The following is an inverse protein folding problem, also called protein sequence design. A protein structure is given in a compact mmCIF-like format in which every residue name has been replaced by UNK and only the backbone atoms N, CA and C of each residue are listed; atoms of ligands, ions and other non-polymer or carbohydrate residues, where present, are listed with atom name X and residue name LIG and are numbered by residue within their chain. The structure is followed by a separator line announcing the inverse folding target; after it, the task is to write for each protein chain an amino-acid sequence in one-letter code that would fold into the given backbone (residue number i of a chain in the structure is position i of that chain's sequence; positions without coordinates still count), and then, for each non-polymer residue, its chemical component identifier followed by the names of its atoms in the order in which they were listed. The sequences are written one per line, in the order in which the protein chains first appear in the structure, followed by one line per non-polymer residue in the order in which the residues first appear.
data_IF_176448552398
#
_entry.id   IF_176448552398
#
_cell.length_a   1.000
_cell.length_b   1.000
_cell.length_c   1.000
_cell.angle_alpha   90.00
_cell.angle_beta   90.00
_cell.angle_gamma   90.00
#
_symmetry.space_group_name_H-M   'P 1'
#
loop_
_entity.id
_entity.type
_entity.pdbx_description
1 polymer ?
#
# COMPACT_ATOMS: atom_id res chain seq x y z
N UNK A 1 -16.23 12.50 4.52
CA UNK A 1 -15.68 12.75 3.57
C UNK A 1 -16.15 13.87 2.77
N UNK A 2 -15.58 15.43 2.36
CA UNK A 2 -16.12 16.25 1.52
C UNK A 2 -15.95 15.77 0.48
N UNK A 3 -17.29 15.54 -0.42
CA UNK A 3 -17.68 15.56 -1.85
C UNK A 3 -16.54 16.05 -2.68
N UNK A 4 -16.01 15.05 -3.65
CA UNK A 4 -14.73 15.59 -4.59
C UNK A 4 -15.20 16.38 -5.83
N UNK A 5 -14.63 17.43 -5.97
CA UNK A 5 -14.56 17.53 -6.88
C UNK A 5 -14.20 17.17 -8.77
N UNK A 6 -14.76 16.92 -9.00
CA UNK A 6 -14.38 15.97 -9.81
C UNK A 6 -13.92 16.58 -11.35
N UNK A 7 -14.82 18.39 -11.24
CA UNK A 7 -14.63 18.76 -12.69
C UNK A 7 -12.70 19.47 -12.67
N UNK A 8 -12.59 19.47 -11.81
CA UNK A 8 -10.61 20.21 -11.39
C UNK A 8 -10.00 19.51 -11.34
N UNK A 9 -10.19 17.91 -11.68
CA UNK A 9 -9.13 16.98 -12.06
C UNK A 9 -8.60 16.85 -14.31
N UNK A 10 -7.47 15.98 -14.13
CA UNK A 10 -7.19 16.00 -15.44
C UNK A 10 -7.83 14.93 -16.01
N UNK A 11 -8.43 14.59 -17.33
CA UNK A 11 -8.96 13.55 -17.42
C UNK A 11 -7.85 12.28 -17.10
N UNK A 12 -7.18 12.25 -17.57
CA UNK A 12 -6.17 10.89 -17.20
C UNK A 12 -6.10 10.17 -15.84
N UNK A 13 -6.42 11.46 -14.89
CA UNK A 13 -6.36 10.85 -13.48
C UNK A 13 -7.81 10.25 -13.03
N UNK A 14 -8.84 11.19 -13.47
CA UNK A 14 -10.34 10.18 -13.30
C UNK A 14 -10.63 9.22 -14.01
N UNK A 15 -9.44 9.18 -14.90
CA UNK A 15 -9.74 7.27 -15.50
C UNK A 15 -8.84 6.80 -15.00
N UNK A 16 -7.63 6.93 -14.48
CA UNK A 16 -6.55 6.19 -13.50
C UNK A 16 -7.09 5.60 -11.87
N UNK A 17 -8.20 6.49 -11.46
CA UNK A 17 -8.70 6.82 -9.74
C UNK A 17 -10.36 5.33 -10.63
N UNK A 18 -10.97 5.61 -11.60
CA UNK A 18 -12.43 4.89 -11.92
C UNK A 18 -11.71 3.54 -12.40
N UNK A 19 -10.38 3.18 -13.03
CA UNK A 19 -9.93 1.76 -13.38
C UNK A 19 -9.28 1.47 -12.43
N UNK A 20 -8.81 1.97 -11.57
CA UNK A 20 -8.40 1.61 -10.38
C UNK A 20 -9.47 0.87 -9.51
N UNK A 21 -10.54 1.76 -9.51
CA UNK A 21 -11.77 1.35 -8.54
C UNK A 21 -12.23 -0.15 -8.90
N UNK A 22 -12.56 0.27 -10.32
CA UNK A 22 -12.96 -1.19 -11.10
C UNK A 22 -12.10 -2.38 -11.00
N UNK A 23 -10.83 -2.26 -11.42
CA UNK A 23 -10.01 -3.15 -10.44
C UNK A 23 -10.20 -3.88 -9.27
N UNK A 24 -10.65 -3.07 -8.45
CA UNK A 24 -10.24 -3.07 -6.94
C UNK A 24 -11.62 -4.02 -6.68
N UNK A 25 -12.78 -3.71 -7.10
CA UNK A 25 -14.31 -4.36 -7.06
C UNK A 25 -14.57 -5.72 -7.94
N UNK A 26 -13.81 -5.58 -8.96
CA UNK A 26 -13.62 -6.80 -10.07
C UNK A 26 -12.35 -7.45 -10.13
N UNK A 27 -11.26 -8.33 -9.21
CA UNK A 27 -10.19 -8.66 -9.37
C UNK A 27 -9.27 -9.45 -10.94
N UNK A 28 -10.20 -9.71 -11.54
CA UNK A 28 -10.21 -10.51 -13.19
C UNK A 28 -10.12 -8.93 -14.12
N UNK A 29 -10.60 -8.10 -13.52
CA UNK A 29 -10.42 -6.61 -14.40
C UNK A 29 -9.19 -6.41 -14.89
N UNK A 30 -9.41 -6.45 -16.14
CA UNK A 30 -7.97 -6.13 -16.73
C UNK A 30 -7.22 -4.25 -17.87
N UNK A 31 -7.02 -3.40 -17.36
CA UNK A 31 -7.19 -2.40 -17.98
C UNK A 31 -6.65 -2.13 -19.83
N UNK A 32 -7.18 -1.74 -20.34
CA UNK A 32 -6.38 -1.53 -21.93
C UNK A 32 -6.03 -0.21 -22.26
N UNK A 33 -4.60 -0.44 -22.53
CA UNK A 33 -4.04 0.82 -23.15
C UNK A 33 -3.75 0.84 -24.16
N UNK A 34 -4.65 1.25 -25.28
CA UNK A 34 -4.17 1.18 -26.31
C UNK A 34 -2.84 1.94 -27.11
N UNK A 35 -2.21 1.37 -27.82
CA UNK A 35 -1.15 1.24 -28.71
C UNK A 35 -0.78 2.70 -29.24
N UNK A 36 -1.94 2.83 -30.06
CA UNK A 36 -1.94 4.05 -30.64
C UNK A 36 -3.61 4.06 -31.09
N UNK A 37 -3.97 5.69 -30.43
CA UNK A 37 -5.48 5.99 -30.99
C UNK A 37 -6.27 5.40 -29.72
N UNK A 38 -7.19 5.87 -29.25
CA UNK A 38 -8.40 5.60 -28.12
C UNK A 38 -9.49 4.81 -28.67
N UNK A 39 -8.84 3.57 -28.75
CA UNK A 39 -9.81 2.01 -28.92
C UNK A 39 -11.53 2.23 -28.39
N UNK A 40 -11.24 2.66 -27.27
CA UNK A 40 -12.70 2.97 -26.57
C UNK A 40 -12.96 1.97 -25.39
N UNK A 41 -12.24 1.53 -25.24
CA UNK A 41 -12.28 0.15 -23.84
C UNK A 41 -10.56 0.98 -23.07
N UNK A 42 -11.58 1.55 -21.96
CA UNK A 42 -10.53 1.35 -21.07
C UNK A 42 -10.45 0.21 -19.85
N UNK A 43 -11.02 -0.28 -19.47
CA UNK A 43 -11.43 -1.43 -18.57
C UNK A 43 -12.48 -2.92 -18.96
N UNK A 44 -11.95 -3.87 -19.37
CA UNK A 44 -12.78 -5.16 -19.36
C UNK A 44 -12.68 -6.36 -18.24
N UNK A 45 -13.86 -6.80 -18.27
CA UNK A 45 -13.63 -8.06 -17.08
C UNK A 45 -13.94 -9.28 -17.96
N UNK A 46 -13.22 -10.36 -18.20
CA UNK A 46 -13.32 -11.43 -18.45
C UNK A 46 -14.26 -12.37 -17.75
N UNK A 47 -15.54 -12.81 -18.54
CA UNK A 47 -16.60 -14.02 -17.37
C UNK A 47 -16.14 -15.34 -18.09
N UNK A 48 -15.35 -15.56 -19.40
CA UNK A 48 -15.31 -17.05 -19.70
C UNK A 48 -15.84 -17.02 -20.82
N UNK A 49 -15.09 -17.99 -21.67
CA UNK A 49 -15.97 -18.37 -23.19
C UNK A 49 -15.93 -16.97 -24.06
N UNK A 50 -14.92 -16.48 -24.29
CA UNK A 50 -14.83 -15.35 -24.16
C UNK A 50 -15.87 -13.90 -24.39
N UNK A 51 -16.40 -14.46 -23.76
CA UNK A 51 -17.62 -13.12 -22.69
C UNK A 51 -17.09 -12.38 -22.02
N UNK A 52 -17.76 -10.51 -21.90
CA UNK A 52 -16.83 -9.44 -21.59
C UNK A 52 -17.60 -8.90 -20.71
N UNK A 53 -17.78 -7.88 -19.66
CA UNK A 53 -18.36 -6.84 -19.36
C UNK A 53 -17.21 -5.88 -19.44
N UNK A 54 -17.34 -4.77 -20.81
CA UNK A 54 -16.78 -3.58 -20.14
C UNK A 54 -17.20 -2.58 -20.25
N UNK A 55 -16.17 -1.42 -19.82
CA UNK A 55 -16.46 -0.02 -19.01
C UNK A 55 -15.33 0.77 -19.93
N UNK A 56 -16.23 1.77 -20.54
CA UNK A 56 -15.74 2.70 -20.83
C UNK A 56 -15.39 4.01 -19.62
N UNK A 57 -14.44 4.71 -19.55
CA UNK A 57 -14.49 5.57 -18.58
C UNK A 57 -14.46 7.44 -19.13
N UNK A 58 -15.22 8.44 -18.82
CA UNK A 58 -15.03 9.61 -19.50
C UNK A 58 -15.06 10.60 -17.94
N UNK A 59 -14.01 11.39 -18.12
CA UNK A 59 -13.81 12.70 -17.03
C UNK A 59 -14.97 13.61 -17.29
N UNK A 60 -16.04 13.90 -17.66
CA UNK A 60 -16.97 14.36 -18.20
C UNK A 60 -17.80 14.58 -16.79
N UNK A 61 -17.50 15.71 -15.91
CA UNK A 61 -18.36 16.23 -14.46
C UNK A 61 -18.78 17.50 -14.39
N UNK A 62 -19.00 17.73 -15.56
CA UNK A 62 -20.27 18.69 -16.09
C UNK A 62 -21.35 18.59 -17.21
N UNK A 63 -22.50 19.12 -17.49
CA UNK A 63 -23.31 19.50 -18.78
C UNK A 63 -22.49 18.80 -19.58
N UNK A 64 -23.24 17.61 -20.40
CA UNK A 64 -22.63 16.94 -20.97
C UNK A 64 -22.99 18.16 -22.76
N UNK A 65 -22.40 18.43 -23.93
CA UNK A 65 -22.21 18.97 -25.08
C UNK A 65 -22.77 18.22 -26.34
N UNK A 66 -23.12 18.21 -27.39
CA UNK A 66 -23.31 17.92 -28.59
C UNK A 66 -22.06 17.10 -28.64
N UNK A 67 -20.98 17.97 -28.68
CA UNK A 67 -19.55 17.36 -28.97
C UNK A 67 -19.35 16.37 -28.12
N UNK A 68 -19.44 16.35 -26.92
CA UNK A 68 -19.26 15.11 -25.57
C UNK A 68 -19.71 13.74 -26.21
N UNK A 69 -21.70 13.85 -26.13
CA UNK A 69 -22.79 13.06 -26.87
C UNK A 69 -21.60 12.30 -28.40
N UNK A 70 -21.40 12.65 -29.09
CA UNK A 70 -20.75 12.71 -30.00
C UNK A 70 -19.58 12.00 -29.87
N UNK A 71 -18.82 12.42 -28.82
CA UNK A 71 -17.62 11.32 -28.65
C UNK A 71 -17.80 9.88 -28.15
N UNK A 72 -18.94 10.03 -26.90
CA UNK A 72 -18.92 8.82 -26.53
C UNK A 72 -19.69 8.34 -27.70
N UNK A 73 -20.82 8.34 -28.32
CA UNK A 73 -21.27 7.73 -29.31
C UNK A 73 -20.26 7.09 -30.65
N UNK A 74 -19.29 7.81 -31.27
CA UNK A 74 -18.52 7.06 -31.46
C UNK A 74 -17.30 6.12 -31.05
N UNK A 75 -17.37 6.01 -29.57
CA UNK A 75 -16.22 5.57 -28.90
C UNK A 75 -17.14 4.25 -28.54
N UNK A 76 -18.34 4.44 -28.18
CA UNK A 76 -19.23 3.66 -28.20
C UNK A 76 -19.37 2.09 -28.89
N UNK A 77 -19.00 2.52 -30.26
CA UNK A 77 -19.02 1.86 -31.60
C UNK A 77 -18.20 1.40 -32.30
N UNK A 78 -16.62 1.99 -31.66
CA UNK A 78 -15.51 1.30 -31.65
C UNK A 78 -15.01 0.13 -30.77
N UNK A 79 -16.30 -0.13 -29.88
CA UNK A 79 -15.72 -0.75 -28.50
C UNK A 79 -17.06 -2.37 -29.63
N UNK A 80 -17.73 -2.23 -30.50
CA UNK A 80 -18.09 -3.39 -30.99
C UNK A 80 -17.42 -3.63 -32.13
N UNK A 81 -16.73 -2.70 -32.78
CA UNK A 81 -15.59 -3.27 -33.94
C UNK A 81 -14.30 -3.94 -33.19
N UNK A 82 -14.38 -3.46 -31.92
CA UNK A 82 -12.79 -4.59 -31.07
C UNK A 82 -13.35 -5.55 -30.61
N UNK A 83 -14.79 -5.54 -30.32
CA UNK A 83 -14.65 -6.96 -29.78
C UNK A 83 -14.98 -7.98 -30.68
N UNK A 84 -15.75 -7.14 -31.96
CA UNK A 84 -15.87 -8.33 -33.18
C UNK A 84 -14.16 -8.82 -33.67
N UNK A 85 -13.53 -7.87 -33.83
CA UNK A 85 -12.23 -8.26 -33.92
C UNK A 85 -10.95 -9.44 -32.77
N UNK A 86 -11.49 -9.18 -31.82
CA UNK A 86 -11.51 -10.43 -30.89
C UNK A 86 -11.94 -11.48 -30.58
N UNK A 87 -13.14 -11.45 -31.09
CA UNK A 87 -14.17 -12.96 -31.58
C UNK A 87 -14.59 -12.83 -29.71
N UNK A 88 -14.83 -11.13 -29.33
CA UNK A 88 -15.25 -11.73 -27.64
C UNK A 88 -17.20 -11.34 -28.02
N UNK A 89 -17.68 -11.66 -26.79
CA UNK A 89 -19.23 -11.50 -26.60
C UNK A 89 -19.49 -10.51 -25.81
N UNK A 90 -19.82 -9.17 -25.77
CA UNK A 90 -20.09 -8.28 -24.54
C UNK A 90 -21.41 -8.91 -24.39
N UNK A 91 -21.20 -8.88 -22.68
CA UNK A 91 -22.39 -8.73 -21.74
C UNK A 91 -23.10 -7.63 -21.53
N UNK A 92 -22.24 -6.90 -20.96
CA UNK A 92 -22.51 -5.48 -20.61
C UNK A 92 -21.68 -4.44 -20.96
N UNK A 93 -21.77 -3.49 -20.97
CA UNK A 93 -21.05 -2.23 -21.45
C UNK A 93 -21.37 -0.49 -20.61
N UNK A 94 -20.26 -0.21 -19.36
CA UNK A 94 -20.47 0.37 -18.66
C UNK A 94 -20.33 1.85 -19.33
N UNK A 95 -20.85 2.68 -19.09
CA UNK A 95 -19.86 4.37 -19.49
C UNK A 95 -20.22 4.78 -18.15
N UNK A 96 -18.98 4.94 -17.79
CA UNK A 96 -18.42 5.50 -16.52
C UNK A 96 -18.12 6.63 -16.16
N UNK A 97 -18.73 7.62 -15.79
CA UNK A 97 -17.79 8.65 -15.80
C UNK A 97 -18.66 9.87 -14.41
N UNK A 98 -18.06 10.84 -13.79
CA UNK A 98 -18.76 11.49 -12.37
C UNK A 98 -19.68 12.40 -12.81
N UNK A 99 -20.57 12.07 -13.34
CA UNK A 99 -21.99 12.73 -14.11
C UNK A 99 -23.02 12.10 -14.28
N UNK A 100 -24.08 12.16 -13.08
CA UNK A 100 -25.26 11.31 -13.00
C UNK A 100 -26.22 12.22 -14.11
N UNK A 101 -27.11 11.16 -14.95
CA UNK A 101 -27.71 11.83 -16.53
C UNK A 101 -29.27 12.59 -16.14
N UNK A 102 -28.99 13.58 -16.69
CA UNK A 102 -30.49 14.19 -16.89
C UNK A 102 -31.14 13.34 -17.34
N UNK A 103 -33.17 13.04 -17.25
CA UNK A 103 -33.91 12.74 -18.31
C UNK A 103 -33.75 12.87 -19.73
N UNK A 104 -33.10 13.90 -20.18
CA UNK A 104 -32.67 13.79 -21.85
C UNK A 104 -31.09 13.15 -22.20
N UNK A 105 -30.08 13.08 -20.93
CA UNK A 105 -29.20 12.12 -21.59
C UNK A 105 -29.85 10.73 -21.30
N UNK A 106 -30.99 10.23 -20.30
CA UNK A 106 -31.33 8.98 -20.02
C UNK A 106 -32.23 8.51 -21.68
N UNK A 107 -32.70 9.29 -22.14
CA UNK A 107 -33.40 9.41 -23.28
C UNK A 107 -32.50 8.94 -24.44
N UNK A 108 -31.42 10.15 -24.51
CA UNK A 108 -30.46 9.95 -25.88
C UNK A 108 -29.41 8.52 -25.56
N UNK A 109 -29.17 8.37 -24.16
CA UNK A 109 -28.24 7.15 -23.90
C UNK A 109 -29.17 5.60 -23.96
N UNK A 110 -30.50 6.09 -24.15
CA UNK A 110 -31.30 4.46 -24.24
C UNK A 110 -31.33 4.50 -26.26
N UNK A 111 -31.61 5.71 -26.46
CA UNK A 111 -31.28 6.11 -28.09
C UNK A 111 -30.49 5.39 -28.71
N UNK A 112 -28.97 5.62 -28.00
CA UNK A 112 -27.44 5.22 -28.39
C UNK A 112 -28.10 3.84 -28.21
N UNK A 113 -27.90 3.17 -26.89
CA UNK A 113 -27.78 1.55 -26.95
C UNK A 113 -29.03 0.67 -26.96
N UNK A 114 -30.32 0.76 -27.84
CA UNK A 114 -31.25 0.29 -27.19
C UNK A 114 -31.83 -0.92 -28.53
N UNK A 115 -30.70 -0.61 -29.64
CA UNK A 115 -30.49 -2.02 -30.53
C UNK A 115 -29.56 -2.60 -30.18
N UNK A 116 -28.70 -2.82 -29.44
CA UNK A 116 -27.22 -3.99 -29.12
C UNK A 116 -28.05 -4.95 -28.17
N UNK A 117 -27.47 -5.79 -27.74
CA UNK A 117 -28.22 -7.58 -27.18
C UNK A 117 -28.17 -7.34 -26.47
N UNK A 118 -26.58 -6.83 -25.63
CA UNK A 118 -26.06 -6.57 -24.69
C UNK A 118 -26.52 -5.17 -23.61
N UNK A 119 -26.42 -5.48 -22.07
CA UNK A 119 -27.11 -4.40 -20.93
C UNK A 119 -25.87 -3.51 -21.41
N UNK A 120 -26.47 -1.96 -21.36
CA UNK A 120 -25.74 -0.72 -21.29
C UNK A 120 -25.88 0.41 -19.57
N UNK A 121 -25.40 0.23 -19.27
CA UNK A 121 -25.63 1.41 -18.09
C UNK A 121 -24.44 2.29 -17.86
N UNK A 122 -25.31 3.35 -17.39
CA UNK A 122 -24.61 4.41 -16.89
C UNK A 122 -24.10 4.57 -15.38
N UNK A 123 -23.52 4.80 -15.30
CA UNK A 123 -22.35 4.90 -13.94
C UNK A 123 -21.64 6.34 -13.42
N UNK A 124 -22.92 7.05 -12.72
CA UNK A 124 -22.96 8.33 -12.42
C UNK A 124 -21.84 8.82 -11.55
N UNK A 125 -22.18 9.56 -11.44
CA UNK A 125 -20.99 10.62 -10.05
C UNK A 125 -21.93 9.80 -8.29
N UNK A 126 -22.61 9.28 -8.47
CA UNK A 126 -23.16 8.22 -6.68
C UNK A 126 -22.02 7.14 -6.96
N UNK A 127 -21.75 6.45 -7.90
CA UNK A 127 -20.73 5.43 -7.98
C UNK A 127 -19.47 6.00 -7.79
N UNK A 128 -18.86 7.25 -8.18
CA UNK A 128 -17.54 7.94 -8.05
C UNK A 128 -17.39 8.39 -6.04
N UNK A 129 -18.86 8.88 -5.90
CA UNK A 129 -18.84 9.47 -4.32
C UNK A 129 -18.79 7.78 -3.52
N UNK A 130 -19.24 6.88 -3.86
CA UNK A 130 -18.82 5.69 -3.23
C UNK A 130 -17.66 5.07 -3.40
N UNK A 131 -17.19 4.88 -4.37
CA UNK A 131 -15.46 4.32 -4.57
C UNK A 131 -14.80 5.85 -3.75
N UNK A 132 -14.88 6.62 -3.81
CA UNK A 132 -13.88 7.82 -2.61
C UNK A 132 -14.18 7.20 -1.32
N UNK A 133 -15.34 6.83 -0.99
CA UNK A 133 -15.84 6.44 0.28
C UNK A 133 -15.20 4.90 0.66
N UNK A 134 -15.08 4.00 -0.24
CA UNK A 134 -14.58 2.73 0.04
C UNK A 134 -13.50 2.60 -0.51
N UNK A 135 -12.68 3.35 -1.25
CA UNK A 135 -10.88 3.28 -2.22
C UNK A 135 -10.56 4.53 -1.48
N UNK A 136 -10.48 5.15 -0.45
CA UNK A 136 -9.55 6.44 0.48
C UNK A 136 -8.57 6.34 -0.28
N UNK A 137 -7.54 5.21 -0.24
CA UNK A 137 -6.78 5.26 -0.53
C UNK A 137 -6.33 5.54 -2.11
N UNK A 138 -6.95 5.07 -2.97
CA UNK A 138 -6.95 5.53 -4.31
C UNK A 138 -6.81 6.64 -4.82
N UNK A 139 -8.07 7.45 -4.20
CA UNK A 139 -8.55 9.30 -3.93
C UNK A 139 -7.09 9.75 -3.66
N UNK A 140 -6.66 9.22 -2.33
CA UNK A 140 -5.42 9.82 -2.10
C UNK A 140 -3.77 9.30 -3.04
N UNK A 141 -3.72 8.50 -3.41
CA UNK A 141 -2.79 8.46 -4.35
C UNK A 141 -3.07 8.92 -5.83
N UNK A 142 -3.61 9.24 -6.20
CA UNK A 142 -4.01 9.99 -7.89
C UNK A 142 -3.99 11.23 -7.59
N UNK A 143 -4.99 11.64 -7.01
CA UNK A 143 -5.80 13.21 -6.66
C UNK A 143 -5.14 13.93 -5.12
N UNK A 144 -5.08 13.61 -4.30
CA UNK A 144 -4.17 14.00 -2.87
C UNK A 144 -2.86 14.11 -2.75
N UNK A 145 -1.98 13.91 -3.79
CA UNK A 145 -0.50 13.65 -3.74
C UNK A 145 -0.03 12.59 -2.88
N UNK A 146 -0.92 11.77 -2.72
CA UNK A 146 -0.24 10.09 -1.98
C UNK A 146 0.97 9.57 -2.87
N UNK A 147 0.69 9.40 -4.45
CA UNK A 147 1.71 8.76 -5.31
C UNK A 147 3.23 9.83 -5.13
N UNK A 148 3.55 11.12 -4.45
CA UNK A 148 4.30 11.82 -4.02
C UNK A 148 4.72 11.46 -2.94
N UNK A 149 3.93 11.40 -2.27
CA UNK A 149 3.71 10.68 -0.58
C UNK A 149 4.33 9.33 -0.10
N UNK A 150 4.38 9.01 -1.14
CA UNK A 150 4.39 7.09 -0.86
C UNK A 150 6.00 6.99 -1.50
N UNK A 151 5.74 7.88 -2.94
CA UNK A 151 7.77 8.07 -3.33
C UNK A 151 8.63 8.77 -2.52
N UNK A 152 8.38 9.84 -1.78
CA UNK A 152 9.30 9.86 -0.45
C UNK A 152 8.99 9.42 0.98
N UNK A 153 8.07 8.54 1.36
CA UNK A 153 8.55 7.64 2.28
C UNK A 153 9.01 6.19 1.62
N UNK A 154 9.31 6.22 0.44
CA UNK A 154 9.69 5.34 -0.04
C UNK A 154 11.37 5.59 0.40
N UNK A 155 11.72 6.86 -0.54
CA UNK A 155 12.55 7.72 -0.07
C UNK A 155 13.64 7.85 1.34
N UNK A 156 12.55 7.92 1.94
CA UNK A 156 12.92 8.07 3.55
C UNK A 156 13.22 6.84 4.03
N UNK A 157 12.47 5.48 3.82
CA UNK A 157 12.64 3.78 3.64
C UNK A 157 13.73 4.36 3.30
N UNK A 158 14.26 3.90 2.24
CA UNK A 158 15.32 3.48 1.47
C UNK A 158 16.71 4.88 2.37
N UNK A 159 16.65 5.81 2.77
CA UNK A 159 17.46 6.58 3.02
C UNK A 159 17.87 6.18 5.09
N UNK A 160 16.90 5.88 5.46
CA UNK A 160 16.97 5.06 6.35
C UNK A 160 17.55 3.73 6.62
N UNK A 161 17.51 3.28 5.53
CA UNK A 161 17.85 1.74 5.43
C UNK A 161 19.56 1.69 4.72
N UNK A 162 19.25 2.81 4.14
CA UNK A 162 20.81 3.39 4.14
C UNK A 162 21.75 3.69 4.72
N UNK A 163 21.44 3.97 5.83
CA UNK A 163 22.17 4.46 7.36
C UNK A 163 22.49 2.82 7.62
N UNK A 164 21.86 1.66 7.37
CA UNK A 164 22.20 0.20 7.51
C UNK A 164 23.04 -0.15 6.24
N UNK A 165 23.18 0.52 5.21
CA UNK A 165 23.57 -0.57 4.06
C UNK A 165 24.90 0.68 3.32
N UNK A 166 26.33 0.20 3.57
CA UNK A 166 27.38 0.47 2.22
C UNK A 166 27.10 -0.03 0.89
N UNK A 167 26.73 0.73 0.00
CA UNK A 167 27.30 0.71 -1.48
C UNK A 167 25.80 0.68 -2.09
N UNK A 168 24.91 0.83 -1.71
CA UNK A 168 23.00 1.23 -2.14
C UNK A 168 23.04 2.48 -3.35
N UNK A 169 23.47 2.94 -4.03
CA UNK A 169 23.01 3.91 -4.92
C UNK A 169 21.48 4.56 -5.09
N UNK A 170 21.46 5.76 -4.08
CA UNK A 170 20.24 6.03 -4.54
C UNK A 170 19.20 5.82 -5.59
N UNK A 171 20.14 6.19 -6.66
CA UNK A 171 19.22 5.70 -7.89
C UNK A 171 19.09 4.54 -8.43
N UNK A 172 19.11 3.31 -7.74
CA UNK A 172 19.30 1.95 -7.65
C UNK A 172 17.86 1.45 -6.77
N UNK A 173 17.47 1.94 -5.86
CA UNK A 173 16.80 1.96 -4.82
C UNK A 173 15.39 1.37 -5.52
N UNK A 174 14.71 2.24 -6.29
CA UNK A 174 13.44 2.05 -6.85
C UNK A 174 13.37 0.35 -7.56
N UNK A 175 14.03 0.21 -8.42
CA UNK A 175 14.14 -0.80 -8.61
C UNK A 175 14.56 -2.33 -8.21
N UNK A 176 15.92 -1.89 -7.24
CA UNK A 176 16.24 -3.48 -6.68
C UNK A 176 14.92 -3.48 -5.40
N UNK A 177 14.01 -2.64 -5.16
CA UNK A 177 12.38 -2.74 -4.41
C UNK A 177 11.45 -3.65 -5.52
N UNK A 178 10.92 -3.44 -6.69
CA UNK A 178 10.30 -4.06 -7.30
C UNK A 178 10.63 -5.93 -7.15
N UNK A 179 11.70 -5.99 -7.06
CA UNK A 179 11.90 -7.70 -6.64
C UNK A 179 12.64 -7.99 -5.87
N UNK A 180 12.34 -7.77 -5.07
CA UNK A 180 13.02 -8.15 -3.40
C UNK A 180 12.23 -9.54 -3.28
N UNK A 181 13.22 -10.16 -3.58
CA UNK A 181 13.09 -12.00 -3.21
C UNK A 181 13.15 -11.99 -1.69
N UNK A 182 12.67 -13.08 -1.03
CA UNK A 182 12.64 -13.14 0.43
C UNK A 182 14.45 -13.70 0.89
N UNK A 183 15.27 -14.09 -0.05
CA UNK A 183 16.27 -14.28 0.08
C UNK A 183 17.49 -13.36 0.74
N UNK A 184 16.98 -12.40 -0.64
CA UNK A 184 17.64 -11.27 -0.03
C UNK A 184 17.48 -10.46 0.76
N UNK A 185 16.84 -10.24 1.53
CA UNK A 185 15.81 -9.90 2.64
C UNK A 185 16.81 -10.57 3.87
N UNK A 186 16.80 -11.83 3.86
CA UNK A 186 17.75 -12.78 5.05
C UNK A 186 18.93 -12.41 4.78
N UNK A 187 19.76 -12.21 3.56
CA UNK A 187 21.13 -11.84 3.44
C UNK A 187 21.44 -10.79 3.92
N UNK A 188 20.64 -9.85 4.18
CA UNK A 188 20.77 -8.61 4.19
C UNK A 188 20.59 -8.14 5.64
N UNK A 189 19.87 -8.85 6.64
CA UNK A 189 19.89 -9.12 7.94
C UNK A 189 20.85 -10.39 8.54
N UNK A 190 21.23 -11.03 7.72
CA UNK A 190 22.87 -11.18 8.42
C UNK A 190 24.34 -10.76 8.20
N UNK A 191 24.03 -9.89 7.12
CA UNK A 191 24.86 -9.07 6.77
C UNK A 191 24.85 -7.53 8.01
N UNK A 192 24.02 -7.08 8.07
CA UNK A 192 23.93 -6.14 9.60
C UNK A 192 24.07 -6.94 10.72
N UNK A 193 23.50 -8.06 10.92
CA UNK A 193 23.84 -8.64 12.34
C UNK A 193 25.59 -8.89 12.32
N UNK A 194 25.98 -9.28 10.88
CA UNK A 194 27.77 -9.21 11.23
C UNK A 194 28.15 -8.02 11.54
N UNK A 195 27.80 -7.34 10.59
CA UNK A 195 28.71 -5.61 10.58
C UNK A 195 28.41 -5.29 11.99
N UNK A 196 27.27 -5.10 12.78
CA UNK A 196 27.04 -4.87 14.51
C UNK A 196 28.01 -5.66 14.93
N UNK A 197 28.39 -6.86 15.36
CA UNK A 197 29.37 -7.95 15.77
C UNK A 197 30.09 -7.42 15.93
N UNK A 198 30.80 -7.46 14.42
CA UNK A 198 32.10 -7.58 14.27
C UNK A 198 33.11 -6.09 14.62
N UNK A 199 31.92 -4.58 14.40
CA UNK A 199 32.73 -3.46 15.07
C UNK A 199 32.54 -3.72 16.49
N UNK A 200 31.59 -4.64 17.96
CA UNK A 200 31.74 -4.01 18.59
C UNK A 200 32.30 -4.99 19.37
N UNK A 201 33.41 -4.53 20.26
CA UNK A 201 34.43 -5.42 21.11
C UNK A 201 33.47 -6.16 22.38
N UNK A 202 32.52 -5.46 22.87
CA UNK A 202 31.62 -6.15 24.56
C UNK A 202 30.37 -6.58 24.02
N UNK A 203 29.90 -6.31 22.87
CA UNK A 203 28.72 -6.70 22.71
C UNK A 203 27.95 -7.49 21.89
N UNK A 204 27.38 -8.29 21.65
CA UNK A 204 26.69 -9.14 20.70
C UNK A 204 25.45 -8.69 20.52
N UNK A 205 24.91 -8.76 19.28
CA UNK A 205 23.41 -8.33 19.13
C UNK A 205 22.61 -9.35 18.10
N UNK A 206 21.33 -9.53 18.60
CA UNK A 206 20.44 -10.55 17.65
C UNK A 206 19.37 -9.77 17.53
N UNK A 207 18.92 -9.67 16.30
CA UNK A 207 17.55 -8.98 15.98
C UNK A 207 16.42 -9.96 15.18
N UNK A 208 15.40 -9.62 15.89
CA UNK A 208 14.08 -9.96 14.89
C UNK A 208 13.14 -9.09 15.30
N UNK A 209 12.48 -9.32 13.80
CA UNK A 209 11.00 -8.95 13.62
C UNK A 209 10.06 -9.90 13.62
N UNK A 210 8.67 -9.33 13.81
CA UNK A 210 7.50 -10.30 14.08
C UNK A 210 6.59 -9.14 14.52
N UNK A 211 5.29 -10.40 14.89
CA UNK A 211 3.70 -9.92 14.95
C UNK A 211 3.89 -9.74 16.89
N UNK A 212 5.10 -10.70 17.13
CA UNK A 212 5.32 -10.73 18.65
C UNK A 212 6.97 -10.76 18.90
N UNK A 213 6.82 -9.95 20.41
CA UNK A 213 8.47 -10.15 20.92
C UNK A 213 8.86 -11.40 20.99
N UNK A 214 10.50 -11.34 19.93
CA UNK A 214 11.08 -12.82 19.73
C UNK A 214 11.28 -13.22 21.52
N UNK A 215 11.35 -14.95 21.38
CA UNK A 215 12.02 -15.24 22.51
C UNK A 215 13.71 -15.42 22.75
N UNK A 216 13.77 -14.78 23.96
CA UNK A 216 15.52 -14.57 23.79
C UNK A 216 16.23 -16.19 23.78
N UNK A 217 17.54 -15.46 22.96
CA UNK A 217 18.32 -16.65 22.79
C UNK A 217 18.84 -17.82 23.91
N UNK A 218 18.71 -19.21 23.83
CA UNK A 218 19.10 -19.81 24.83
C UNK A 218 20.72 -19.77 24.98
N UNK A 219 21.09 -19.11 26.06
CA UNK A 219 22.58 -19.12 26.20
C UNK A 219 23.10 -20.07 27.40
N UNK A 220 24.25 -20.67 27.35
CA UNK A 220 24.75 -21.60 28.63
C UNK A 220 25.25 -20.82 29.95
N UNK A 221 25.64 -21.52 30.88
CA UNK A 221 25.74 -20.89 31.79
C UNK A 221 27.30 -19.97 31.68
N UNK A 222 27.68 -19.38 30.67
CA UNK A 222 28.83 -18.72 30.35
C UNK A 222 28.86 -17.44 29.41
N UNK A 223 29.72 -16.80 29.04
CA UNK A 223 29.67 -15.96 27.72
C UNK A 223 30.01 -16.51 26.14
N UNK A 224 29.17 -15.74 25.35
CA UNK A 224 28.62 -14.71 25.55
C UNK A 224 27.25 -14.63 26.30
N UNK A 225 26.74 -13.84 27.16
CA UNK A 225 25.63 -13.85 28.11
C UNK A 225 24.60 -13.25 27.88
N UNK A 226 23.17 -13.36 27.82
CA UNK A 226 22.00 -12.24 27.32
C UNK A 226 22.29 -11.65 29.08
N UNK A 227 22.36 -10.21 28.43
CA UNK A 227 22.39 -8.88 29.75
C UNK A 227 21.30 -8.52 29.26
N UNK A 228 20.43 -8.12 28.25
CA UNK A 228 19.22 -7.24 27.73
C UNK A 228 18.34 -7.84 26.89
N UNK A 229 16.78 -7.80 26.60
CA UNK A 229 16.37 -8.00 25.84
C UNK A 229 15.25 -6.68 25.65
N UNK A 230 15.28 -6.04 24.44
CA UNK A 230 14.11 -4.88 24.62
C UNK A 230 13.61 -5.33 22.93
N UNK A 231 12.40 -5.01 23.64
CA UNK A 231 10.99 -5.01 22.47
C UNK A 231 10.21 -3.94 22.70
N UNK A 232 9.98 -3.27 21.32
CA UNK A 232 8.84 -2.13 20.88
C UNK A 232 8.45 -2.41 19.69
N UNK A 233 7.30 -1.75 19.59
CA UNK A 233 6.31 -1.61 18.87
C UNK A 233 6.56 -0.64 17.91
N UNK A 234 6.87 -0.53 16.59
CA UNK A 234 6.94 -0.03 15.50
C UNK A 234 6.10 -0.48 14.19
N UNK A 235 4.69 0.18 14.61
CA UNK A 235 3.31 0.52 13.88
C UNK A 235 2.92 -1.07 14.36
N UNK A 236 2.45 -1.77 13.24
CA UNK A 236 2.06 -2.96 13.47
C UNK A 236 2.56 -4.00 13.72
N UNK A 237 4.08 -4.03 13.99
CA UNK A 237 5.22 -4.88 14.38
C UNK A 237 6.20 -4.64 15.67
N UNK A 238 6.40 -5.96 15.84
CA UNK A 238 7.37 -5.99 16.99
C UNK A 238 9.03 -6.08 16.86
N UNK A 239 9.85 -5.37 16.99
CA UNK A 239 10.89 -5.42 16.59
C UNK A 239 11.61 -5.42 18.50
N UNK A 240 12.74 -6.76 18.16
CA UNK A 240 13.26 -6.99 19.40
C UNK A 240 14.79 -7.20 19.02
N UNK A 241 15.63 -6.48 19.86
CA UNK A 241 16.94 -6.59 20.00
C UNK A 241 17.87 -7.73 21.46
N UNK A 242 18.21 -8.71 21.48
CA UNK A 242 18.74 -9.32 22.16
C UNK A 242 20.85 -8.88 22.31
N UNK A 243 20.68 -8.26 23.65
CA UNK A 243 22.03 -8.32 23.92
C UNK A 243 22.74 -8.99 24.43
N UNK A 244 23.83 -9.18 24.20
CA UNK A 244 24.50 -10.28 24.98
C UNK A 244 25.94 -9.76 25.22
N UNK A 245 26.50 -9.76 26.62
CA UNK A 245 27.68 -9.48 26.48
C UNK A 245 28.83 -10.43 26.52
N UNK A 246 29.81 -10.39 25.91
CA UNK A 246 30.96 -11.05 25.28
C UNK A 246 31.91 -11.53 26.35
N UNK A 247 31.83 -10.75 27.17
CA UNK A 247 32.73 -11.24 28.87
C UNK A 247 32.29 -10.63 29.85
N UNK A 248 32.95 -10.41 31.55
CA UNK A 248 31.98 -9.66 32.17
C UNK A 248 32.75 -8.63 32.32
N UNK A 249 33.88 -8.17 31.57
CA UNK A 249 34.05 -6.45 31.35
C UNK A 249 33.80 -6.41 30.62
N UNK A 250 32.87 -6.65 29.70
CA UNK A 250 31.82 -5.53 28.91
C UNK A 250 30.90 -5.13 30.01
N UNK A 251 30.03 -5.75 30.87
CA UNK A 251 29.30 -4.64 31.67
C UNK A 251 29.96 -3.41 32.87
N UNK A 252 31.22 -3.81 32.67
CA UNK A 252 31.93 -2.69 33.74
C UNK A 252 32.45 -1.51 32.62
N UNK A 253 33.15 -1.82 31.62
CA UNK A 253 34.07 -0.86 31.03
C UNK A 253 32.66 -0.37 30.26
N UNK A 254 31.41 -0.78 29.39
CA UNK A 254 30.21 -0.31 29.07
C UNK A 254 29.07 -0.98 29.54
N UNK A 255 29.12 -0.22 30.30
CA UNK A 255 27.07 -0.41 31.59
C UNK A 255 26.17 0.06 30.40
N UNK A 256 25.32 -1.09 30.62
CA UNK A 256 23.69 -0.99 29.89
C UNK A 256 23.37 -0.39 30.97
N UNK A 257 23.09 1.27 30.22
CA UNK A 257 21.89 2.43 31.29
C UNK A 257 20.92 2.42 30.61
N UNK A 258 19.75 2.47 31.35
CA UNK A 258 18.31 2.58 31.07
C UNK A 258 17.39 3.61 31.88
N UNK A 259 16.72 4.90 31.60
CA UNK A 259 16.10 5.17 31.85
C UNK A 259 14.85 5.46 31.95
N UNK A 260 13.47 5.10 32.76
CA UNK A 260 12.09 4.63 32.25
C UNK A 260 11.48 4.93 33.64
N UNK A 261 9.98 4.94 33.47
CA UNK A 261 8.87 5.00 34.64
C UNK A 261 8.22 3.47 34.49
N UNK A 262 8.26 3.21 35.78
CA UNK A 262 7.90 1.89 36.00
C UNK A 262 6.12 2.30 36.72
N UNK A 263 5.11 1.73 36.06
CA UNK A 263 3.87 2.28 36.56
C UNK A 263 2.98 1.28 36.91
N UNK A 264 3.26 0.78 38.23
CA UNK A 264 2.47 -0.32 39.28
C UNK A 264 1.25 0.35 39.53
N UNK A 265 0.41 -0.87 39.66
CA UNK A 265 -1.31 -0.48 40.24
C UNK A 265 -0.47 -0.36 41.69
N UNK A 266 -1.25 0.71 42.57
CA UNK A 266 -1.47 1.12 43.90
C UNK A 266 -2.00 -0.17 44.65
N UNK A 267 -1.60 -0.57 45.62
CA UNK A 267 -1.84 -1.79 46.47
C UNK A 267 -1.29 -3.63 46.23
N UNK A 268 -0.47 -3.29 44.98
CA UNK A 268 -0.41 -4.76 44.17
C UNK A 268 0.73 -4.86 44.90
N UNK A 269 0.81 -6.91 44.37
CA UNK A 269 2.31 -7.39 44.69
C UNK A 269 3.18 -7.04 44.26
N UNK A 270 3.20 -6.26 42.71
CA UNK A 270 4.22 -5.78 41.93
C UNK A 270 4.73 -4.36 42.38
N UNK A 271 3.57 -3.54 43.01
CA UNK A 271 4.51 -2.23 43.82
C UNK A 271 5.28 -2.78 45.07
N UNK A 272 4.87 -3.42 46.01
CA UNK A 272 5.65 -4.22 47.26
C UNK A 272 6.97 -4.94 46.67
N UNK A 273 7.14 -5.65 45.55
CA UNK A 273 8.39 -6.34 44.90
C UNK A 273 9.01 -4.70 44.40
N UNK A 274 8.39 -3.62 43.86
CA UNK A 274 9.31 -2.53 43.10
C UNK A 274 10.08 -1.91 44.40
N UNK A 275 9.41 -1.55 45.66
CA UNK A 275 9.41 -0.94 46.38
C UNK A 275 10.60 -1.91 47.00
N UNK A 276 10.67 -2.90 47.43
CA UNK A 276 11.71 -3.85 47.74
C UNK A 276 12.69 -3.77 46.93
N UNK A 277 12.60 -3.84 45.56
CA UNK A 277 14.07 -3.38 44.94
C UNK A 277 14.75 -2.09 45.05
N UNK A 278 14.14 -1.09 44.90
CA UNK A 278 14.42 0.07 44.98
C UNK A 278 15.14 0.26 46.57
N UNK A 279 14.76 -0.27 47.71
CA UNK A 279 15.49 -0.18 48.82
C UNK A 279 16.55 -1.29 48.71
N UNK A 280 16.93 -2.20 48.22
CA UNK A 280 18.29 -3.21 48.27
C UNK A 280 19.47 -2.54 47.33
N UNK A 281 19.10 -1.56 46.39
CA UNK A 281 20.09 -0.40 46.25
C UNK A 281 20.81 0.36 46.30
N UNK A 282 20.26 0.89 47.75
CA UNK A 282 20.65 1.92 48.63
C UNK A 282 21.85 0.72 49.38
N UNK A 283 21.94 -0.38 50.03
CA UNK A 283 22.74 -0.60 50.87
C UNK A 283 24.11 -1.75 50.24
N UNK A 284 24.49 -1.00 48.98
CA UNK A 284 25.85 -1.95 48.31
C UNK A 284 26.15 -0.80 47.75
#
# INVERSE_FOLDING_TARGET
MSRIPWSRYEGNDVEAVAAMCICRERPTARRIRPSQGDGGIDVYVPLGDNRVEVYQVKKFAENLTSNHLGQISKSYNRIKDYATERGWTIQAWHLTMPLDPTPENDEWFAGLTGDDPFEATWQGLSVFDNWAADYGQVIDYYLEGGKSRLGQDMSRFAATASILLPGVNADDAERAFTTLEPATVRDRLALLRATLNDADPHYLYDIAVGSSPAAPPITGDGYPALVASVSSNVDDQVVTVHILARCAESLLERPISHEGTIVVARGSDEEREWQRFLVSRVVS
#
